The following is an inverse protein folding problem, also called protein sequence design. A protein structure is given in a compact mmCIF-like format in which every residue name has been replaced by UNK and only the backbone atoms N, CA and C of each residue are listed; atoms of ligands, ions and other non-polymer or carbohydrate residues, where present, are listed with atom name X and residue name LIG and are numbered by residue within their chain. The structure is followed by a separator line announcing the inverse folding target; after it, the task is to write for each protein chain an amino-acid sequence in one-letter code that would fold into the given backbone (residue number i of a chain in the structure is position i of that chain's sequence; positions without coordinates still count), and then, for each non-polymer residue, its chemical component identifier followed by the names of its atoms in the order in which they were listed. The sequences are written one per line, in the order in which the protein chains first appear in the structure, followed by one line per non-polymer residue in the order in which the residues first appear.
data_IF_782240949669
#
_entry.id   IF_782240949669
#
_cell.length_a   1.000
_cell.length_b   1.000
_cell.length_c   1.000
_cell.angle_alpha   90.00
_cell.angle_beta   90.00
_cell.angle_gamma   90.00
#
_symmetry.space_group_name_H-M   'P 1'
#
loop_
_entity.id
_entity.type
_entity.pdbx_description
1 polymer ?
#
# COMPACT_ATOMS: atom_id res chain seq x y z
N UNK A 1 -11.83 -16.81 -17.12
CA UNK A 1 -10.30 -16.48 -17.42
C UNK A 1 -9.47 -16.18 -15.91
N UNK A 2 -8.36 -16.21 -15.64
CA UNK A 2 -7.44 -15.47 -14.38
C UNK A 2 -7.71 -14.17 -14.79
N UNK A 3 -7.47 -13.56 -13.59
CA UNK A 3 -7.18 -12.39 -13.71
C UNK A 3 -6.45 -11.53 -12.56
N UNK A 4 -5.50 -10.42 -13.21
CA UNK A 4 -4.59 -9.61 -12.91
C UNK A 4 -5.03 -8.65 -12.88
N UNK A 5 -5.86 -7.80 -11.97
CA UNK A 5 -6.32 -6.01 -11.86
C UNK A 5 -5.69 -5.13 -11.36
N UNK A 6 -5.46 -4.18 -12.47
CA UNK A 6 -4.71 -3.14 -11.56
C UNK A 6 -5.29 -2.41 -10.51
N UNK A 7 -4.80 -1.96 -9.34
CA UNK A 7 -5.33 -1.21 -8.13
C UNK A 7 -5.60 0.19 -8.88
N UNK A 8 -6.95 0.72 -7.66
CA UNK A 8 -7.47 0.22 -6.43
C UNK A 8 -8.11 -1.27 -7.12
N UNK A 9 -8.29 -2.34 -6.61
CA UNK A 9 -9.47 -3.32 -7.09
C UNK A 9 -10.57 -3.25 -6.86
N UNK A 10 -11.46 -2.19 -6.74
CA UNK A 10 -12.15 -1.58 -6.98
C UNK A 10 -12.64 -0.52 -6.43
N UNK A 11 -13.72 0.41 -6.71
CA UNK A 11 -13.85 1.82 -6.01
C UNK A 11 -14.79 1.52 -4.99
N UNK A 12 -15.36 0.60 -4.76
CA UNK A 12 -16.57 0.19 -3.94
C UNK A 12 -16.11 -1.02 -3.02
N UNK A 13 -16.50 -1.25 -1.46
CA UNK A 13 -15.94 -2.71 -1.18
C UNK A 13 -17.16 -3.64 -1.80
N UNK A 14 -18.06 -3.11 -1.84
CA UNK A 14 -19.38 -4.07 -2.68
C UNK A 14 -18.98 -4.74 -4.05
N UNK A 15 -17.87 -3.92 -4.53
CA UNK A 15 -17.47 -4.81 -5.94
C UNK A 15 -16.04 -5.44 -5.74
N UNK A 16 -15.34 -4.81 -5.01
CA UNK A 16 -14.32 -5.71 -4.31
C UNK A 16 -15.02 -6.99 -4.19
N UNK A 17 -16.14 -6.95 -2.95
CA UNK A 17 -15.88 -8.79 -2.41
C UNK A 17 -16.67 -9.32 -3.95
N UNK A 18 -18.05 -8.50 -4.48
CA UNK A 18 -18.05 -9.41 -5.94
C UNK A 18 -17.41 -10.11 -6.50
N UNK A 19 -15.99 -9.25 -6.84
CA UNK A 19 -15.08 -9.60 -7.52
C UNK A 19 -14.12 -10.76 -6.61
N UNK A 20 -14.10 -10.68 -5.15
CA UNK A 20 -13.39 -11.83 -4.70
C UNK A 20 -14.39 -13.35 -4.79
N UNK A 21 -15.37 -12.68 -4.84
CA UNK A 21 -16.65 -14.20 -4.53
C UNK A 21 -17.00 -14.59 -5.57
N UNK A 22 -16.75 -14.34 -6.56
CA UNK A 22 -16.94 -14.68 -8.31
C UNK A 22 -16.03 -15.57 -8.65
N UNK A 23 -14.73 -14.55 -8.41
CA UNK A 23 -13.19 -15.59 -9.22
C UNK A 23 -13.06 -16.75 -7.92
N UNK A 24 -13.58 -16.65 -6.56
CA UNK A 24 -14.06 -18.56 -5.78
C UNK A 24 -14.32 -18.87 -6.37
N UNK A 25 -15.89 -18.71 -6.94
CA UNK A 25 -17.34 -19.89 -7.53
C UNK A 25 -16.81 -20.31 -8.38
N UNK A 26 -15.61 -19.44 -9.46
CA UNK A 26 -15.33 -19.99 -10.53
C UNK A 26 -13.65 -20.83 -10.85
N UNK A 27 -13.67 -20.88 -9.35
CA UNK A 27 -12.17 -21.64 -9.24
C UNK A 27 -11.24 -20.78 -9.63
N UNK A 28 -11.15 -19.69 -9.78
CA UNK A 28 -10.03 -18.99 -10.72
C UNK A 28 -9.27 -18.07 -10.20
N UNK A 29 -7.71 -17.95 -10.50
CA UNK A 29 -7.14 -16.72 -9.71
C UNK A 29 -7.12 -15.36 -9.84
N UNK A 30 -7.51 -14.79 -8.90
CA UNK A 30 -7.30 -13.36 -9.17
C UNK A 30 -6.28 -12.60 -7.84
N UNK A 31 -5.64 -12.05 -8.77
CA UNK A 31 -4.51 -11.50 -8.05
C UNK A 31 -4.34 -9.57 -8.38
N UNK A 32 -3.78 -8.41 -7.87
CA UNK A 32 -3.69 -7.29 -7.74
C UNK A 32 -2.56 -6.65 -8.17
N UNK A 33 -2.58 -5.56 -8.86
CA UNK A 33 -1.35 -4.73 -9.35
C UNK A 33 -0.91 -3.84 -8.20
N UNK A 34 -0.63 -4.92 -7.33
CA UNK A 34 0.74 -3.90 -6.28
C UNK A 34 1.91 -4.38 -6.76
N UNK A 35 2.58 -4.07 -7.35
CA UNK A 35 4.00 -4.31 -8.25
C UNK A 35 4.81 -3.72 -6.66
N UNK A 36 4.67 -3.37 -6.25
CA UNK A 36 6.15 -2.82 -4.92
C UNK A 36 5.65 -3.67 -4.01
N UNK A 37 5.23 -5.26 -4.03
CA UNK A 37 5.41 -5.90 -3.01
C UNK A 37 6.77 -6.70 -3.75
N UNK A 38 7.25 -6.64 -5.10
CA UNK A 38 7.79 -7.77 -5.94
C UNK A 38 9.48 -7.01 -5.78
N UNK A 39 9.14 -5.43 -5.10
CA UNK A 39 10.63 -5.07 -4.49
C UNK A 39 11.51 -5.19 -3.80
N UNK A 40 12.89 -5.86 -4.11
CA UNK A 40 13.54 -6.49 -3.44
C UNK A 40 13.97 -5.60 -2.01
N UNK A 41 14.13 -4.62 -2.11
CA UNK A 41 14.33 -4.04 -0.62
C UNK A 41 12.83 -4.28 0.38
N UNK A 42 11.92 -4.10 -0.45
CA UNK A 42 10.94 -3.89 0.55
C UNK A 42 10.33 -5.81 0.49
N UNK A 43 10.46 -7.03 0.01
CA UNK A 43 10.61 -7.97 0.39
C UNK A 43 11.76 -8.26 1.46
N UNK A 44 12.89 -8.05 1.21
CA UNK A 44 13.74 -8.17 2.67
C UNK A 44 13.15 -7.21 3.91
N UNK A 45 12.26 -5.98 3.94
CA UNK A 45 11.54 -5.62 4.74
C UNK A 45 10.92 -6.56 5.57
N UNK A 46 9.62 -7.03 4.77
CA UNK A 46 8.86 -8.34 4.86
C UNK A 46 9.73 -9.79 5.83
N UNK A 47 10.70 -10.12 4.90
CA UNK A 47 11.41 -10.98 6.10
C UNK A 47 12.28 -11.20 7.46
N UNK A 48 12.50 -9.35 7.13
CA UNK A 48 13.11 -9.05 8.84
C UNK A 48 11.90 -8.90 9.57
N UNK A 49 10.89 -8.38 8.98
CA UNK A 49 9.83 -7.74 10.42
C UNK A 49 9.10 -9.18 10.27
N UNK A 50 8.68 -10.13 9.60
CA UNK A 50 8.22 -11.40 9.98
C UNK A 50 8.69 -12.25 10.76
N UNK A 51 10.16 -12.36 10.19
CA UNK A 51 11.42 -13.17 10.97
C UNK A 51 11.87 -12.45 12.76
N UNK A 52 11.11 -11.25 13.23
CA UNK A 52 11.00 -10.67 14.07
C UNK A 52 12.50 -10.04 14.80
N UNK A 53 13.37 -9.73 13.23
CA UNK A 53 14.14 -9.50 13.50
C UNK A 53 14.08 -7.74 14.08
N UNK A 54 13.55 -6.89 13.96
CA UNK A 54 13.06 -5.90 14.97
C UNK A 54 12.88 -6.23 16.18
N UNK A 55 12.16 -7.16 16.72
CA UNK A 55 10.91 -7.75 18.27
C UNK A 55 9.44 -6.77 17.29
N UNK A 56 8.97 -6.83 18.91
CA UNK A 56 7.43 -6.38 18.20
C UNK A 56 7.47 -4.86 17.46
N UNK A 57 6.86 -5.16 15.83
CA UNK A 57 6.88 -3.74 15.26
C UNK A 57 5.69 -2.75 16.49
N UNK A 58 6.15 -1.64 16.61
CA UNK A 58 5.62 -0.08 17.84
C UNK A 58 4.93 0.62 16.47
N UNK A 59 5.56 1.18 15.65
CA UNK A 59 5.96 2.28 14.47
C UNK A 59 5.96 2.16 13.16
N UNK A 60 5.07 2.73 12.28
CA UNK A 60 5.11 2.73 10.94
C UNK A 60 5.02 3.97 10.43
N UNK A 61 5.68 4.32 9.15
CA UNK A 61 5.47 5.28 8.61
C UNK A 61 5.74 5.04 7.28
N UNK A 62 4.73 5.73 6.35
CA UNK A 62 5.08 5.80 4.51
C UNK A 62 4.46 6.59 3.66
N UNK A 63 5.55 7.60 3.19
CA UNK A 63 5.58 8.38 1.88
C UNK A 63 5.77 8.53 1.14
N UNK A 64 4.57 8.58 0.38
CA UNK A 64 4.51 8.36 -1.21
C UNK A 64 3.91 9.62 -1.44
N UNK A 65 4.89 10.83 -2.67
CA UNK A 65 4.55 12.18 -3.19
C UNK A 65 4.90 12.11 -4.35
N UNK A 66 3.69 12.01 -5.29
CA UNK A 66 3.88 12.32 -7.23
C UNK A 66 3.01 13.46 -7.24
N UNK A 67 4.28 14.43 -8.40
CA UNK A 67 3.54 15.58 -8.21
C UNK A 67 2.47 14.91 -10.03
N UNK A 68 1.18 15.43 -10.37
CA UNK A 68 0.70 15.11 -11.27
C UNK A 68 1.14 15.74 -12.27
N UNK A 69 1.48 15.70 -13.44
CA UNK A 69 1.68 16.72 -14.75
C UNK A 69 0.14 17.48 -15.37
N UNK A 70 0.23 18.37 -15.16
CA UNK A 70 -0.54 19.26 -15.08
C UNK A 70 -2.47 18.73 -14.47
N UNK A 71 -3.63 19.20 -15.49
CA UNK A 71 -4.96 18.42 -14.34
C UNK A 71 -4.88 17.37 -14.93
N UNK A 72 -5.40 16.55 -14.11
CA UNK A 72 -6.29 14.56 -14.13
C UNK A 72 -7.39 15.03 -14.82
N UNK A 73 -6.88 13.62 -16.01
CA UNK A 73 -8.43 13.19 -16.58
C UNK A 73 -9.57 13.31 -16.22
N UNK A 74 -10.71 13.62 -16.92
CA UNK A 74 -11.94 14.41 -15.86
C UNK A 74 -12.43 13.30 -15.25
N UNK A 75 -12.42 11.71 -15.39
CA UNK A 75 -13.15 10.18 -14.57
C UNK A 75 -12.11 10.70 -12.95
N UNK A 76 -10.42 11.28 -12.84
CA UNK A 76 -10.25 11.10 -11.78
C UNK A 76 -10.70 12.17 -10.72
N UNK A 77 -11.89 13.33 -11.49
CA UNK A 77 -11.91 14.52 -10.67
C UNK A 77 -13.36 14.22 -9.85
N UNK A 78 -13.76 13.59 -10.08
CA UNK A 78 -15.26 12.97 -9.44
C UNK A 78 -14.91 11.47 -8.48
N UNK A 79 -15.76 11.77 -7.31
CA UNK A 79 -15.93 10.15 -6.72
C UNK A 79 -16.40 9.00 -7.18
N UNK A 80 -17.58 9.16 -7.75
CA UNK A 80 -18.50 8.53 -8.60
C UNK A 80 -17.66 7.79 -9.44
N UNK A 81 -16.76 8.13 -10.37
CA UNK A 81 -15.72 7.30 -11.45
C UNK A 81 -14.45 7.16 -10.84
N UNK A 82 -13.77 7.80 -9.81
CA UNK A 82 -12.59 7.05 -9.80
C UNK A 82 -12.74 6.58 -7.77
N UNK A 83 -13.72 6.76 -7.43
CA UNK A 83 -13.70 6.40 -5.95
C UNK A 83 -12.73 7.42 -4.97
N UNK A 84 -11.36 7.49 -5.65
CA UNK A 84 -9.79 8.62 -4.86
C UNK A 84 -9.34 8.98 -5.83
N UNK A 85 -8.27 9.85 -5.62
CA UNK A 85 -7.27 10.45 -6.66
C UNK A 85 -5.98 9.63 -6.20
N UNK A 86 -5.40 11.00 -4.90
CA UNK A 86 -4.39 10.46 -4.52
C UNK A 86 -4.22 9.54 -3.58
N UNK A 87 -4.70 8.80 -3.10
CA UNK A 87 -5.29 8.05 -1.80
C UNK A 87 -5.46 6.80 -2.50
N UNK A 88 -6.05 6.71 -4.08
CA UNK A 88 -6.44 5.66 -5.03
C UNK A 88 -5.17 5.36 -5.71
N UNK A 89 -4.75 6.20 -5.91
CA UNK A 89 -3.27 6.37 -6.96
C UNK A 89 -1.72 5.94 -6.17
N UNK A 90 -1.42 6.65 -5.66
CA UNK A 90 -0.19 5.93 -5.14
C UNK A 90 -0.42 6.12 -3.22
N UNK A 91 -1.36 6.76 -2.44
CA UNK A 91 -1.40 6.16 -1.15
C UNK A 91 -2.06 4.51 -1.44
N UNK A 92 -2.69 4.28 -1.85
CA UNK A 92 -3.18 2.64 -1.85
C UNK A 92 -1.91 1.30 -1.85
N UNK A 93 -0.49 1.95 -2.83
CA UNK A 93 0.46 1.16 -2.97
C UNK A 93 1.49 1.25 -1.50
N UNK A 94 1.37 2.61 -0.77
CA UNK A 94 1.81 2.38 0.82
C UNK A 94 0.96 2.43 1.63
N UNK A 95 -0.08 1.85 1.23
CA UNK A 95 -1.13 1.16 2.60
C UNK A 95 -0.57 -0.35 2.16
N UNK A 96 -1.01 -0.43 1.57
CA UNK A 96 -0.95 -2.15 1.03
C UNK A 96 0.86 -2.59 1.69
N UNK A 97 1.60 -1.76 1.42
CA UNK A 97 3.21 -1.74 2.12
C UNK A 97 2.92 -2.24 3.65
N UNK A 98 2.02 -1.23 4.13
CA UNK A 98 2.16 -0.99 5.89
C UNK A 98 1.43 -2.43 6.30
N UNK A 99 0.32 -2.51 5.45
CA UNK A 99 -0.49 -3.62 6.13
C UNK A 99 0.48 -5.51 5.52
N UNK A 100 1.14 -5.41 4.83
CA UNK A 100 1.75 -6.56 4.09
C UNK A 100 2.83 -6.77 5.24
N UNK A 101 3.27 -6.03 5.85
CA UNK A 101 4.39 -5.81 6.63
C UNK A 101 4.14 -5.66 8.22
N UNK A 102 2.87 -5.26 8.80
CA UNK A 102 2.24 -5.05 9.94
C UNK A 102 0.79 -5.86 10.30
N UNK A 103 0.15 -6.34 8.49
CA UNK A 103 -1.30 -6.95 8.88
C UNK A 103 -2.11 -6.15 9.01
N UNK A 104 -3.28 -6.48 9.72
CA UNK A 104 -4.73 -6.01 9.58
C UNK A 104 -4.50 -4.85 10.85
N UNK A 105 -5.50 -3.39 9.96
CA UNK A 105 -5.86 -2.65 10.33
C UNK A 105 -7.24 -2.44 11.36
N UNK A 106 -7.39 -2.04 12.15
CA UNK A 106 -8.43 -1.83 12.83
C UNK A 106 -9.47 -0.93 13.30
N UNK A 107 -8.60 0.47 12.64
CA UNK A 107 -8.88 1.41 12.70
C UNK A 107 -8.08 2.48 11.95
N UNK A 108 -9.31 3.62 11.70
CA UNK A 108 -8.25 4.45 10.87
C UNK A 108 -8.81 5.91 10.87
N UNK A 109 -7.66 7.01 10.92
CA UNK A 109 -8.42 8.73 11.33
C UNK A 109 -7.67 9.22 9.55
N UNK A 110 -7.99 9.90 9.03
CA UNK A 110 -8.17 10.34 7.95
C UNK A 110 -8.58 12.09 7.66
N UNK A 111 -7.27 12.49 7.16
CA UNK A 111 -7.72 14.13 6.50
C UNK A 111 -6.77 14.12 4.73
N UNK A 112 -8.27 14.85 4.39
CA UNK A 112 -8.30 14.99 2.85
C UNK A 112 -8.10 15.89 2.20
N UNK A 113 -7.30 16.95 1.56
CA UNK A 113 -6.90 18.03 0.59
C UNK A 113 -6.84 18.24 -0.59
N UNK A 114 -7.49 19.34 -1.08
CA UNK A 114 -7.34 20.09 -2.49
C UNK A 114 -6.11 20.83 -2.62
N UNK A 115 -4.88 20.80 -2.56
CA UNK A 115 -3.97 21.46 -1.94
C UNK A 115 -3.81 22.17 -3.66
N UNK A 116 -3.80 21.67 -4.75
CA UNK A 116 -3.54 22.03 -5.98
C UNK A 116 -4.64 22.33 -6.81
N UNK A 117 -5.74 21.65 -6.76
CA UNK A 117 -7.03 21.54 -7.54
C UNK A 117 -8.41 21.08 -6.59
N UNK A 118 -9.29 22.37 -7.07
CA UNK A 118 -10.45 21.98 -6.50
C UNK A 118 -11.18 21.34 -7.38
N UNK A 119 -10.97 19.46 -6.98
CA UNK A 119 -11.74 18.53 -7.08
C UNK A 119 -12.45 18.29 -6.09
N UNK A 120 -13.56 17.21 -6.83
CA UNK A 120 -14.28 16.29 -5.57
C UNK A 120 -13.42 15.07 -4.63
N UNK A 121 -11.96 14.44 -5.84
CA UNK A 121 -11.45 13.41 -4.96
C UNK A 121 -10.31 14.02 -4.33
N UNK A 122 -9.20 13.94 -3.72
CA UNK A 122 -8.59 14.72 -2.48
C UNK A 122 -7.24 14.72 -3.47
N UNK A 123 -6.40 15.41 -3.65
CA UNK A 123 -4.92 15.80 -4.31
C UNK A 123 -4.03 15.36 -2.81
N UNK A 124 -4.24 15.59 -1.86
CA UNK A 124 -3.38 15.47 -0.95
C UNK A 124 -4.17 14.18 0.12
N UNK A 125 -3.83 13.30 0.81
CA UNK A 125 -4.06 12.46 2.16
C UNK A 125 -3.24 12.24 3.29
N UNK A 126 -3.50 11.98 4.06
CA UNK A 126 -2.78 11.81 5.67
C UNK A 126 -4.01 11.15 6.43
N UNK A 127 -3.44 9.86 6.56
CA UNK A 127 -3.93 8.71 7.80
C UNK A 127 -2.96 8.25 8.83
N UNK A 128 -3.86 8.29 10.04
CA UNK A 128 -3.30 7.32 11.06
C UNK A 128 -3.89 5.96 11.21
N UNK A 129 -2.96 4.71 11.26
CA UNK A 129 -3.84 3.44 11.29
C UNK A 129 -3.18 3.02 12.81
N UNK A 130 -4.44 2.09 13.11
CA UNK A 130 -4.52 1.18 14.35
C UNK A 130 -4.59 -0.37 13.79
N UNK A 131 -3.16 -1.13 13.85
CA UNK A 131 -3.53 -2.12 13.62
C UNK A 131 -3.72 -3.57 14.99
N UNK A 132 -4.39 -4.19 14.25
CA UNK A 132 -5.23 -5.27 15.93
C UNK A 132 -3.56 -6.20 17.08
N UNK A 133 -2.43 -6.25 16.23
CA UNK A 133 -1.28 -6.22 17.06
C UNK A 133 -0.36 -4.99 17.81
N UNK A 134 -1.66 -3.98 18.03
CA UNK A 134 -1.33 -2.88 18.88
C UNK A 134 -0.10 -1.61 17.81
N UNK A 135 0.18 -2.14 16.46
CA UNK A 135 1.61 -0.70 16.09
C UNK A 135 0.55 0.31 15.81
N UNK A 136 1.18 1.39 15.98
CA UNK A 136 0.61 2.75 15.01
C UNK A 136 1.48 2.68 13.74
N UNK A 137 0.62 3.46 12.69
CA UNK A 137 0.82 3.16 11.29
C UNK A 137 0.40 5.01 11.08
N UNK A 138 1.52 6.07 10.24
CA UNK A 138 1.08 6.42 9.42
C UNK A 138 1.07 6.44 7.68
N UNK A 139 0.53 7.22 6.80
CA UNK A 139 0.51 7.18 5.85
C UNK A 139 0.19 8.44 5.56
N UNK A 140 1.12 9.03 4.23
CA UNK A 140 1.09 10.20 3.80
C UNK A 140 1.52 10.41 2.11
N UNK A 141 0.47 11.01 1.79
CA UNK A 141 0.62 10.53 0.09
C UNK A 141 -0.21 11.76 -0.68
N UNK A 142 0.22 12.10 -1.71
CA UNK A 142 0.43 13.46 -2.81
C UNK A 142 0.20 13.30 -4.20
N UNK A 143 -0.51 13.69 -4.68
CA UNK A 143 -0.39 13.99 -6.05
C UNK A 143 -0.07 15.18 -6.22
N UNK A 144 0.00 16.81 -5.64
CA UNK A 144 -0.17 17.94 -5.54
C UNK A 144 1.08 18.38 -5.06
N UNK A 145 2.25 17.99 -4.40
CA UNK A 145 3.28 18.63 -3.94
C UNK A 145 4.09 17.88 -4.46
N UNK A 146 5.53 18.84 -5.08
CA UNK A 146 6.81 17.88 -5.11
C UNK A 146 7.05 17.15 -4.36
N UNK A 147 7.85 15.82 -4.70
CA UNK A 147 9.01 15.17 -3.55
C UNK A 147 10.05 15.04 -3.46
N UNK A 148 10.38 15.09 -1.97
CA UNK A 148 11.98 15.36 -2.14
C UNK A 148 12.78 13.60 -1.58
N UNK A 149 11.90 12.57 -1.78
CA UNK A 149 11.71 11.69 -1.78
C UNK A 149 11.21 10.56 -1.45
N UNK A 150 10.58 9.68 -2.02
CA UNK A 150 9.70 8.59 -1.03
C UNK A 150 10.37 7.49 0.46
N UNK A 151 9.31 7.10 1.15
CA UNK A 151 10.15 6.25 2.39
C UNK A 151 9.43 5.62 3.27
N UNK A 152 9.83 4.84 3.97
CA UNK A 152 8.77 3.41 4.11
C UNK A 152 9.97 3.28 5.77
N UNK A 153 9.30 3.33 6.60
CA UNK A 153 9.90 3.19 8.18
C UNK A 153 9.27 2.09 8.82
N UNK A 154 9.74 1.33 9.48
CA UNK A 154 9.22 0.25 10.72
C UNK A 154 9.93 0.27 11.95
N UNK A 155 10.01 0.59 13.08
CA UNK A 155 10.22 0.63 14.23
C UNK A 155 9.61 -0.57 15.10
N UNK A 156 10.43 -1.78 15.74
CA UNK A 156 10.18 -2.17 16.74
C UNK A 156 10.39 -1.90 17.55
N UNK A 157 10.48 -2.83 19.10
CA UNK A 157 11.33 -3.21 20.03
C UNK A 157 12.69 -3.00 20.26
N UNK A 158 13.18 -3.52 19.43
CA UNK A 158 14.37 -4.49 19.38
C UNK A 158 15.41 -3.52 17.88
N UNK A 159 14.89 -2.58 17.04
CA UNK A 159 15.17 -2.46 15.76
C UNK A 159 14.31 -1.31 15.23
N UNK A 160 15.28 -1.23 13.71
CA UNK A 160 14.32 -0.55 12.77
C UNK A 160 15.10 -0.94 11.05
N UNK A 161 13.86 -0.36 10.33
CA UNK A 161 14.39 -0.39 8.89
C UNK A 161 13.88 1.49 8.40
N UNK A 162 14.75 1.14 7.29
CA UNK A 162 14.35 2.86 6.58
C UNK A 162 14.49 2.18 5.53
N UNK A 163 13.61 2.44 4.91
CA UNK A 163 13.65 2.57 3.13
C UNK A 163 13.78 4.11 2.33
N UNK A 164 14.76 4.35 1.88
CA UNK A 164 14.06 5.73 0.74
C UNK A 164 14.30 5.49 -0.60
N UNK A 165 13.44 6.19 -1.15
CA UNK A 165 13.93 6.04 -2.97
C UNK A 165 13.28 4.55 -3.65
N UNK A 166 12.51 3.77 -2.19
CA UNK A 166 11.84 2.11 -2.79
C UNK A 166 10.57 2.30 -3.31
N UNK A 167 9.58 3.55 -3.33
CA UNK A 167 8.86 3.27 -3.63
C UNK A 167 8.84 4.48 -5.38
N UNK A 168 7.78 3.66 -6.25
CA UNK A 168 7.72 4.04 -7.27
C UNK A 168 7.52 2.68 -8.73
N UNK A 169 7.76 3.23 -10.09
CA UNK A 169 7.70 2.02 -11.03
C UNK A 169 8.99 1.49 -11.03
N UNK A 170 10.27 2.01 -10.43
CA UNK A 170 11.23 0.55 -10.39
C UNK A 170 11.63 0.41 -9.44
N UNK A 171 12.72 -0.50 -9.37
CA UNK A 171 13.68 -0.88 -8.14
C UNK A 171 14.56 -0.02 -7.72
N UNK A 172 14.19 1.05 -6.97
CA UNK A 172 15.39 2.00 -6.83
C UNK A 172 15.88 1.87 -5.00
N UNK A 173 16.48 2.96 -4.95
CA UNK A 173 16.54 3.41 -3.90
C UNK A 173 17.19 2.73 -2.99
N UNK A 174 17.51 2.77 -1.59
CA UNK A 174 18.43 1.94 -0.66
C UNK A 174 17.51 1.83 1.17
N UNK A 175 17.81 0.72 1.86
CA UNK A 175 17.37 0.52 2.76
C UNK A 175 18.62 0.34 3.89
N UNK A 176 18.26 1.03 4.98
CA UNK A 176 19.09 0.76 6.02
C UNK A 176 18.47 0.11 7.46
N UNK A 177 19.27 -0.96 8.18
CA UNK A 177 18.31 -1.94 8.83
C UNK A 177 19.30 -1.26 10.09
N UNK A 178 18.94 -1.20 11.03
CA UNK A 178 19.68 -1.05 12.70
C UNK A 178 18.67 -1.56 13.82
N UNK A 179 19.55 -1.75 14.99
CA UNK A 179 19.30 -2.24 16.58
C UNK A 179 19.45 -1.60 17.36
N UNK A 180 18.83 -1.84 19.00
CA UNK A 180 19.69 -1.17 20.04
C UNK A 180 21.21 -1.19 20.18
N UNK A 181 22.11 -2.44 20.07
CA UNK A 181 23.21 -2.38 20.06
C UNK A 181 23.89 -1.41 19.17
N UNK A 182 23.50 -0.60 18.45
CA UNK A 182 23.95 0.02 17.65
C UNK A 182 24.58 -0.11 16.12
N UNK A 183 24.49 -1.32 16.30
CA UNK A 183 24.70 -2.35 14.70
C UNK A 183 23.81 -1.29 13.59
N UNK A 184 24.16 -1.00 12.86
CA UNK A 184 23.66 -1.00 11.54
C UNK A 184 24.06 -1.55 10.06
N UNK A 185 23.62 -1.61 9.18
CA UNK A 185 23.98 -2.35 7.92
C UNK A 185 22.87 -1.86 6.70
N UNK A 186 23.49 -1.33 5.63
CA UNK A 186 22.94 -1.14 4.13
C UNK A 186 22.39 -2.63 3.46
N UNK A 187 20.92 -2.60 3.11
CA UNK A 187 20.47 -3.61 2.52
C UNK A 187 21.34 -3.70 0.75
N UNK A 188 22.22 -4.63 0.62
CA UNK A 188 22.26 -4.91 -0.85
C UNK A 188 21.57 -5.50 -1.83
N UNK A 189 21.13 -5.49 -2.80
CA UNK A 189 20.02 -5.79 -3.80
C UNK A 189 20.89 -5.47 -5.07
N UNK A 190 20.08 -6.63 -6.14
CA UNK A 190 20.17 -6.56 -7.16
C UNK A 190 18.53 -5.94 -8.17
N UNK A 191 18.44 -4.77 -8.88
CA UNK A 191 17.32 -4.26 -9.48
C UNK A 191 17.04 -4.74 -10.40
N UNK A 192 15.36 -5.45 -10.31
CA UNK A 192 14.59 -6.45 -10.82
C UNK A 192 13.90 -5.29 -11.91
N UNK A 193 13.31 -5.80 -12.49
CA UNK A 193 11.40 -5.39 -13.37
C UNK A 193 10.54 -5.74 -12.52
N UNK A 194 10.29 -4.87 -11.82
CA UNK A 194 8.94 -4.97 -10.79
C UNK A 194 7.34 -5.74 -11.65
N UNK A 195 7.24 -4.94 -12.70
CA UNK A 195 6.07 -5.46 -13.40
C UNK A 195 6.19 -6.74 -14.03
N UNK A 196 7.52 -7.62 -14.30
CA UNK A 196 7.86 -8.40 -15.09
C UNK A 196 7.93 -9.50 -13.81
N UNK A 197 8.15 -9.26 -12.82
CA UNK A 197 8.32 -10.40 -11.56
C UNK A 197 6.73 -10.59 -11.05
N UNK A 198 6.30 -9.59 -11.03
CA UNK A 198 4.49 -9.47 -10.85
C UNK A 198 3.98 -10.83 -11.70
N UNK A 199 3.67 -10.35 -13.27
CA UNK A 199 2.92 -10.98 -14.52
C UNK A 199 3.72 -12.57 -13.77
N UNK A 200 5.85 -12.79 -14.14
CA UNK A 200 5.53 -13.91 -13.60
C UNK A 200 5.25 -14.90 -12.57
N UNK A 201 5.13 -13.88 -11.25
CA UNK A 201 4.55 -14.30 -10.38
C UNK A 201 3.46 -15.00 -9.96
N UNK A 202 2.35 -14.37 -10.98
CA UNK A 202 0.71 -14.86 -11.34
C UNK A 202 1.11 -15.69 -12.20
N UNK A 203 1.61 -16.06 -13.45
CA UNK A 203 2.07 -17.33 -13.79
C UNK A 203 2.05 -18.13 -13.10
N UNK A 204 2.89 -17.94 -12.51
CA UNK A 204 3.65 -19.15 -11.89
C UNK A 204 2.59 -19.82 -10.76
N UNK A 205 1.80 -19.15 -10.10
CA UNK A 205 1.14 -19.37 -9.17
C UNK A 205 -0.84 -19.92 -9.72
N UNK A 206 -0.78 -19.65 -11.10
CA UNK A 206 -1.50 -20.65 -12.00
C UNK A 206 -0.53 -21.70 -12.21
N UNK A 207 0.23 -21.73 -13.13
CA UNK A 207 0.71 -23.25 -13.52
C UNK A 207 0.51 -24.24 -11.90
N UNK A 208 1.27 -23.73 -10.79
CA UNK A 208 1.35 -24.30 -9.55
C UNK A 208 -0.22 -24.84 -8.78
N UNK A 209 -1.21 -24.24 -9.51
CA UNK A 209 -2.46 -24.14 -9.09
C UNK A 209 -2.60 -23.56 -7.32
N UNK A 210 -1.37 -22.54 -7.03
CA UNK A 210 -0.89 -22.17 -6.13
C UNK A 210 -2.00 -20.62 -5.67
N UNK A 211 -2.24 -20.03 -4.65
CA UNK A 211 -2.24 -18.96 -4.29
C UNK A 211 -1.42 -17.79 -5.02
N UNK A 212 -2.16 -17.10 -5.77
CA UNK A 212 -1.16 -15.60 -6.17
C UNK A 212 0.11 -15.06 -4.86
N UNK A 213 1.10 -14.44 -4.75
CA UNK A 213 1.57 -13.59 -3.80
C UNK A 213 0.88 -12.51 -3.71
N UNK A 214 0.12 -11.68 -4.50
CA UNK A 214 -0.43 -10.56 -3.95
C UNK A 214 -2.02 -11.11 -4.08
N UNK A 215 -2.94 -11.53 -3.15
CA UNK A 215 -3.97 -11.87 -3.13
C UNK A 215 -5.33 -10.80 -3.21
N UNK A 216 -6.55 -11.52 -3.60
CA UNK A 216 -7.35 -10.99 -3.76
C UNK A 216 -8.11 -10.22 -2.40
N UNK A 217 -7.88 -11.01 -1.18
CA UNK A 217 -8.01 -10.31 -0.05
C UNK A 217 -7.16 -9.19 0.11
N UNK A 218 -5.94 -9.47 0.26
CA UNK A 218 -5.23 -8.05 0.29
C UNK A 218 -5.74 -6.95 -0.17
N UNK A 219 -6.57 -6.98 -2.00
CA UNK A 219 -7.05 -5.64 -2.37
C UNK A 219 -8.44 -5.25 -1.81
N UNK A 220 -8.98 -6.43 -1.21
CA UNK A 220 -10.31 -6.13 -0.85
C UNK A 220 -10.17 -5.33 0.79
N UNK A 221 -9.18 -5.67 1.57
CA UNK A 221 -8.79 -5.31 2.80
C UNK A 221 -8.08 -3.69 2.33
N UNK A 222 -7.71 -3.35 1.45
CA UNK A 222 -6.93 -2.58 1.27
C UNK A 222 -8.28 -0.99 0.71
N UNK A 223 -9.03 -1.72 0.03
CA UNK A 223 -10.63 -1.24 -0.52
C UNK A 223 -11.42 -0.98 0.69
N UNK A 224 -11.59 -1.52 1.93
CA UNK A 224 -12.11 -1.33 3.14
C UNK A 224 -11.42 -0.13 3.93
N UNK A 225 -10.43 0.02 3.80
CA UNK A 225 -9.19 0.78 4.54
C UNK A 225 -9.45 2.50 3.76
N UNK A 226 -9.84 2.35 2.91
CA UNK A 226 -9.98 3.51 1.46
C UNK A 226 -11.17 3.87 1.90
N UNK A 227 -12.00 3.17 1.87
CA UNK A 227 -13.76 3.81 1.76
C UNK A 227 -13.91 4.18 3.57
N UNK A 228 -13.17 3.18 4.23
CA UNK A 228 -13.40 3.75 6.20
C UNK A 228 -12.39 5.00 6.37
N UNK A 229 -11.11 5.43 5.18
CA UNK A 229 -10.53 6.83 5.49
C UNK A 229 -11.31 7.91 5.14
N UNK A 230 -12.08 7.60 3.62
CA UNK A 230 -13.16 8.49 3.36
C UNK A 230 -13.91 8.99 4.60
N UNK A 231 -14.48 7.96 4.47
CA UNK A 231 -15.73 8.08 5.73
C UNK A 231 -14.91 9.06 6.94
N UNK A 232 -13.71 8.66 7.30
CA UNK A 232 -13.03 9.49 8.61
C UNK A 232 -12.96 11.23 8.12
N UNK A 233 -11.81 11.35 7.00
CA UNK A 233 -12.41 12.73 6.46
C UNK A 233 -13.55 13.51 6.40
N UNK A 234 -14.24 13.03 5.92
CA UNK A 234 -15.69 12.96 5.65
C UNK A 234 -16.44 13.59 7.33
N UNK A 235 -15.98 12.76 8.37
CA UNK A 235 -17.09 12.70 9.42
C UNK A 235 -16.21 13.37 10.65
N UNK A 236 -14.92 13.49 10.39
CA UNK A 236 -13.43 13.71 11.15
C UNK A 236 -13.31 13.13 12.48
N UNK A 237 -13.48 11.81 12.50
CA UNK A 237 -13.48 11.03 13.69
C UNK A 237 -12.93 9.64 13.27
N UNK A 238 -12.40 8.88 14.02
CA UNK A 238 -11.58 7.85 13.98
C UNK A 238 -12.95 6.46 13.39
N UNK A 239 -12.68 5.63 12.34
CA UNK A 239 -13.54 4.55 11.95
C UNK A 239 -13.26 3.43 11.97
N UNK A 240 -13.47 2.20 12.69
CA UNK A 240 -13.40 1.29 12.35
C UNK A 240 -13.01 0.07 11.02
N UNK A 241 -12.37 -0.36 10.76
CA UNK A 241 -12.28 -1.15 9.59
C UNK A 241 -12.70 -2.94 9.86
N UNK A 242 -13.53 -3.13 9.12
CA UNK A 242 -14.19 -4.48 9.76
C UNK A 242 -13.64 -5.51 8.41
#
# INVERSE_FOLDING_TARGET
KHVLVEKPMATSVADAERMVQVCRDRGVKLSIGYHMRFHPLHNEAARIVHGGELGKPALARCQFYFRYPGAPPEWRQSADSAGWWALGDVGTHALDLLCWLLGDVSEVTAAFGHARFDYETEDCAMLMLRFQNGAIGMLDCSTAVHSPASKLEVYGLDGNLIAKNTLGLAATGKMNVGNNAGQRRTVDYAPVNLYVSEIQSFNMAIQNRSDPFVRAQDGLKNVRILEAAAQSAREKRAIAVA
#
